data_IF_451989684370
#
_entry.id   IF_451989684370
#
_cell.length_a   1.000
_cell.length_b   1.000
_cell.length_c   1.000
_cell.angle_alpha   90.00
_cell.angle_beta   90.00
_cell.angle_gamma   90.00
#
_symmetry.space_group_name_H-M   'P 1'
#
loop_
_entity.id
_entity.type
_entity.pdbx_description
1 polymer ?
#
# COMPACT_ATOMS: atom_id res chain seq x y z
N UNK A 1 -3.88 -17.47 2.73
CA UNK A 1 -2.83 -17.13 2.34
C UNK A 1 -2.70 -16.56 0.75
N UNK A 2 -2.68 -16.51 0.10
CA UNK A 2 -3.07 -16.21 -1.94
C UNK A 2 -3.15 -14.74 -1.89
N UNK A 3 -4.28 -14.06 -0.77
CA UNK A 3 -4.60 -12.49 -0.50
C UNK A 3 -3.02 -11.95 0.15
N UNK A 4 -2.98 -12.28 1.18
CA UNK A 4 -1.40 -12.10 1.71
C UNK A 4 0.12 -12.40 0.50
N UNK A 5 -0.25 -13.21 0.17
CA UNK A 5 0.78 -13.33 -0.91
C UNK A 5 0.95 -12.41 -2.00
N UNK A 6 -0.23 -12.16 -2.30
CA UNK A 6 -0.71 -10.92 -3.45
C UNK A 6 -0.22 -9.36 -2.73
N UNK A 7 -0.09 -9.28 -1.22
CA UNK A 7 0.45 -7.90 -0.24
C UNK A 7 1.49 -7.98 -0.45
N UNK A 8 2.30 -9.06 -0.12
CA UNK A 8 3.90 -9.46 -0.08
C UNK A 8 4.51 -8.51 -1.66
N UNK A 9 4.07 -9.37 -2.66
CA UNK A 9 4.47 -8.80 -3.83
C UNK A 9 4.46 -7.25 -4.19
N UNK A 10 3.04 -6.92 -3.81
CA UNK A 10 2.44 -5.62 -3.84
C UNK A 10 3.78 -4.56 -3.56
N UNK A 11 4.16 -5.03 -1.83
CA UNK A 11 4.90 -4.23 -1.11
C UNK A 11 6.44 -4.83 -1.82
N UNK A 12 6.99 -5.84 -2.42
CA UNK A 12 8.25 -6.03 -3.35
C UNK A 12 8.78 -4.48 -3.83
N UNK A 13 10.59 -4.60 -3.65
CA UNK A 13 10.85 -3.10 -3.78
C UNK A 13 10.96 -2.75 -5.57
N UNK A 14 10.61 -3.42 -6.14
CA UNK A 14 10.59 -3.21 -7.77
C UNK A 14 9.37 -3.63 -8.34
N UNK A 15 9.13 -2.17 -8.98
CA UNK A 15 7.51 -1.82 -9.23
C UNK A 15 6.85 -1.86 -8.47
N UNK A 16 6.77 -1.80 -7.07
CA UNK A 16 5.99 -1.82 -6.11
C UNK A 16 4.91 -0.84 -5.54
N UNK A 17 4.24 -1.05 -4.78
CA UNK A 17 3.53 0.32 -4.44
C UNK A 17 4.67 1.58 -4.11
N UNK A 18 5.47 1.14 -3.01
CA UNK A 18 6.19 2.37 -3.11
C UNK A 18 6.54 3.38 -4.13
N UNK A 19 7.02 2.33 -5.04
CA UNK A 19 7.37 3.22 -6.70
C UNK A 19 6.74 4.15 -7.17
N UNK A 20 4.81 3.36 -7.25
CA UNK A 20 3.71 4.33 -7.74
C UNK A 20 3.89 5.30 -6.52
N UNK A 21 3.68 5.10 -5.43
CA UNK A 21 3.46 6.52 -4.40
C UNK A 21 4.32 7.36 -4.56
N UNK A 22 5.87 6.83 -5.12
CA UNK A 22 6.70 8.13 -5.17
C UNK A 22 6.59 8.75 -6.81
N UNK A 23 5.92 8.20 -7.37
CA UNK A 23 5.60 8.42 -8.98
C UNK A 23 4.17 9.49 -8.65
N UNK A 24 3.12 9.10 -7.90
CA UNK A 24 2.49 10.04 -7.42
C UNK A 24 2.38 11.30 -6.63
N UNK A 25 3.44 11.19 -5.84
CA UNK A 25 4.02 12.13 -5.10
C UNK A 25 4.71 13.24 -6.05
N UNK A 26 5.56 13.41 -7.03
CA UNK A 26 6.15 13.66 -8.19
C UNK A 26 5.30 14.49 -8.70
N UNK A 27 4.19 13.56 -9.41
CA UNK A 27 3.05 13.94 -10.29
C UNK A 27 2.34 14.84 -9.36
N UNK A 28 1.92 14.91 -8.01
CA UNK A 28 1.23 15.80 -6.86
C UNK A 28 2.03 17.00 -6.78
N UNK A 29 3.45 17.09 -6.49
CA UNK A 29 4.28 17.81 -6.43
C UNK A 29 4.30 19.19 -7.53
N UNK A 30 4.24 18.48 -8.88
CA UNK A 30 4.44 19.65 -10.31
C UNK A 30 3.08 19.74 -10.22
N UNK A 31 1.65 19.74 -9.36
CA UNK A 31 0.54 20.30 -9.77
C UNK A 31 0.47 20.99 -8.96
N UNK A 32 0.92 20.80 -7.83
CA UNK A 32 0.70 21.77 -6.57
C UNK A 32 1.36 23.15 -6.45
N UNK A 33 2.78 22.58 -7.17
CA UNK A 33 3.99 23.53 -6.82
C UNK A 33 4.21 24.21 -8.32
N UNK A 34 3.44 23.38 -9.68
CA UNK A 34 3.83 24.14 -10.62
C UNK A 34 5.12 23.49 -10.97
N UNK A 35 6.04 22.86 -10.73
CA UNK A 35 7.22 22.50 -11.06
C UNK A 35 7.03 21.23 -12.39
N UNK A 36 7.81 21.54 -13.64
CA UNK A 36 8.19 20.74 -14.72
C UNK A 36 8.18 19.54 -14.22
N UNK A 37 7.30 18.56 -14.88
CA UNK A 37 7.37 17.01 -14.53
C UNK A 37 8.03 16.66 -15.28
N UNK A 38 9.35 15.61 -14.85
CA UNK A 38 10.27 15.54 -15.70
C UNK A 38 10.00 13.72 -15.73
N UNK A 39 9.25 13.46 -15.78
CA UNK A 39 8.80 11.86 -16.18
C UNK A 39 8.17 11.74 -17.55
N UNK A 40 8.37 10.63 -18.01
CA UNK A 40 7.93 10.00 -19.55
C UNK A 40 6.81 10.49 -18.99
N UNK A 41 5.35 11.08 -19.88
CA UNK A 41 3.78 11.03 -19.36
C UNK A 41 3.64 9.63 -19.87
N UNK A 42 3.28 9.11 -18.77
CA UNK A 42 2.25 7.89 -18.44
C UNK A 42 0.84 8.31 -18.71
N UNK A 43 0.30 6.81 -19.75
CA UNK A 43 -1.07 7.62 -19.89
C UNK A 43 -2.26 7.77 -18.85
N UNK A 44 -1.66 7.13 -17.56
CA UNK A 44 -2.54 7.24 -16.47
C UNK A 44 -2.73 8.92 -16.02
N UNK A 45 -3.50 9.72 -15.79
CA UNK A 45 -4.11 11.55 -14.89
C UNK A 45 -3.40 11.01 -13.61
N UNK A 46 -2.50 12.07 -13.03
CA UNK A 46 -2.73 12.16 -11.38
C UNK A 46 -3.52 11.92 -10.46
N UNK A 47 -5.00 12.34 -11.18
CA UNK A 47 -6.03 11.78 -10.23
C UNK A 47 -6.99 10.82 -9.87
N UNK A 48 -6.62 9.88 -11.53
CA UNK A 48 -6.55 8.59 -11.38
C UNK A 48 -5.22 7.81 -10.92
N UNK A 49 -4.48 7.85 -10.91
CA UNK A 49 -3.31 7.28 -10.06
C UNK A 49 -3.33 7.79 -8.63
N UNK A 50 -4.33 8.70 -8.28
CA UNK A 50 -4.36 9.07 -6.93
C UNK A 50 -5.62 8.01 -6.15
N UNK A 51 -6.86 8.23 -7.13
CA UNK A 51 -7.78 6.82 -6.76
C UNK A 51 -7.24 5.43 -6.55
N UNK A 52 -6.77 4.92 -7.42
CA UNK A 52 -6.06 3.72 -7.76
C UNK A 52 -5.54 3.53 -6.51
N UNK A 53 -4.72 4.24 -6.12
CA UNK A 53 -3.87 4.07 -4.87
C UNK A 53 -4.34 4.01 -3.77
N UNK A 54 -5.31 4.51 -3.87
CA UNK A 54 -6.37 4.96 -2.52
C UNK A 54 -7.20 3.59 -2.01
N UNK A 55 -7.87 3.15 -3.20
CA UNK A 55 -8.75 2.35 -2.97
C UNK A 55 -7.98 0.90 -2.92
N UNK A 56 -6.71 0.84 -3.79
CA UNK A 56 -5.86 -0.29 -3.57
C UNK A 56 -5.28 -0.25 -1.95
N UNK A 57 -4.80 0.89 -1.45
CA UNK A 57 -4.54 0.85 0.29
C UNK A 57 -5.62 0.43 0.88
N UNK A 58 -6.74 0.62 0.52
CA UNK A 58 -7.60 0.46 1.84
C UNK A 58 -7.74 -0.86 1.72
N UNK A 59 -8.19 -1.55 0.32
CA UNK A 59 -7.93 -4.06 0.00
C UNK A 59 -6.81 -3.66 0.84
N UNK A 60 -5.72 -3.13 0.88
CA UNK A 60 -4.43 -3.79 1.30
C UNK A 60 -4.80 -3.49 3.45
N UNK A 61 -5.48 -2.26 3.72
CA UNK A 61 -5.47 -2.74 5.23
C UNK A 61 -6.48 -3.13 5.66
N UNK A 62 -7.42 -3.34 4.87
CA UNK A 62 -8.69 -4.10 5.10
C UNK A 62 -8.37 -6.04 5.29
N UNK A 63 -7.08 -6.24 4.37
CA UNK A 63 -7.06 -7.57 4.44
C UNK A 63 -5.89 -7.61 5.27
N UNK A 64 -5.21 -7.01 6.14
CA UNK A 64 -4.21 -7.14 7.16
C UNK A 64 -5.17 -6.98 8.22
N UNK A 65 -5.72 -6.23 8.31
CA UNK A 65 -7.04 -6.50 9.62
C UNK A 65 -7.68 -7.59 10.01
N UNK A 66 -8.46 -8.02 8.50
CA UNK A 66 -8.87 -9.68 8.86
C UNK A 66 -7.33 -10.35 9.53
N UNK A 67 -6.43 -10.34 8.67
CA UNK A 67 -5.36 -11.22 8.97
C UNK A 67 -5.08 -11.38 10.40
N UNK A 68 -4.55 -9.84 11.32
CA UNK A 68 -4.37 -9.59 12.31
C UNK A 68 -5.39 -9.71 13.33
N UNK A 69 -7.04 -9.92 12.83
CA UNK A 69 -7.84 -10.27 13.49
C UNK A 69 -8.52 -12.05 13.85
N UNK A 70 -7.56 -12.87 13.22
CA UNK A 70 -7.47 -14.55 12.95
C UNK A 70 -6.56 -14.70 13.87
N UNK A 71 -5.77 -13.69 13.80
CA UNK A 71 -4.17 -14.49 14.75
C UNK A 71 -4.47 -13.92 16.24
N UNK A 72 -5.96 -12.57 16.63
CA UNK A 72 -5.58 -12.36 17.95
C UNK A 72 -5.83 -13.52 18.83
N UNK A 73 -6.87 -14.23 18.98
CA UNK A 73 -6.98 -15.21 19.46
C UNK A 73 -5.73 -16.15 19.84
N UNK A 74 -5.05 -16.24 19.16
CA UNK A 74 -4.09 -17.29 19.42
C UNK A 74 -3.26 -16.66 20.71
N UNK A 75 -2.55 -15.00 20.99
CA UNK A 75 -2.43 -13.97 21.58
C UNK A 75 -2.90 -14.47 22.92
N UNK A 76 -4.41 -15.06 23.02
CA UNK A 76 -5.57 -15.22 24.53
C UNK A 76 -4.77 -16.51 24.66
N UNK A 77 -3.80 -17.52 23.99
CA UNK A 77 -3.75 -18.73 24.31
C UNK A 77 -1.77 -18.37 25.12
N UNK A 78 -1.54 -17.58 25.29
CA UNK A 78 0.09 -17.33 26.01
C UNK A 78 -0.28 -18.24 27.26
N UNK A 79 0.46 -19.23 27.66
CA UNK A 79 0.78 -19.63 29.31
C UNK A 79 0.94 -18.61 29.91
N UNK A 80 0.45 -18.43 31.34
CA UNK A 80 0.80 -17.71 32.09
C UNK A 80 1.76 -17.94 32.36
N UNK A 81 2.83 -17.22 32.43
CA UNK A 81 4.33 -17.43 33.47
C UNK A 81 4.59 -18.16 34.39
N UNK A 82 4.31 -19.17 35.02
CA UNK A 82 3.78 -19.26 36.32
C UNK A 82 4.79 -19.35 37.25
N UNK A 83 4.67 -18.52 38.08
CA UNK A 83 5.83 -18.41 38.91
C UNK A 83 5.82 -19.33 39.90
#
# INVERSE_FOLDING_TARGET
MKRIDRLCNRLAPADGLRDELLRLHRMAHTVVNGVVLIEPAGHTDVWELAQELADELDELAATFSEAAQQVRPLVALRPEQGE
#
